data_IF_395624016525
#
_entry.id   IF_395624016525
#
_cell.length_a   1.000
_cell.length_b   1.000
_cell.length_c   1.000
_cell.angle_alpha   90.00
_cell.angle_beta   90.00
_cell.angle_gamma   90.00
#
_symmetry.space_group_name_H-M   'P 1'
#
loop_
_entity.id
_entity.type
_entity.pdbx_description
1 polymer ?
#
# COMPACT_ATOMS: atom_id res chain seq x y z
N UNK A 1 63.30 57.59 -17.83
CA UNK A 1 62.38 57.53 -17.22
C UNK A 1 61.07 56.83 -17.52
N UNK A 2 61.34 55.29 -16.39
CA UNK A 2 60.16 54.48 -16.82
C UNK A 2 58.79 54.63 -16.23
N UNK A 3 57.70 54.20 -16.96
CA UNK A 3 56.61 54.21 -16.02
C UNK A 3 55.92 52.79 -16.74
N UNK A 4 56.65 51.36 -15.99
CA UNK A 4 55.96 50.53 -16.30
C UNK A 4 54.35 50.42 -15.85
N UNK A 5 53.38 49.98 -16.79
CA UNK A 5 51.72 49.76 -16.39
C UNK A 5 52.18 48.09 -16.89
N UNK A 6 52.20 47.38 -15.42
CA UNK A 6 51.52 45.97 -15.04
C UNK A 6 49.98 46.11 -15.17
N UNK A 7 49.42 45.95 -16.35
CA UNK A 7 47.82 44.78 -16.25
C UNK A 7 47.69 43.30 -15.97
N UNK A 8 47.51 43.23 -14.74
CA UNK A 8 47.24 41.85 -14.10
C UNK A 8 46.38 41.50 -14.92
N UNK A 9 46.14 40.31 -15.62
CA UNK A 9 45.24 39.58 -15.70
C UNK A 9 44.36 38.71 -14.44
N UNK A 10 43.35 39.20 -13.82
CA UNK A 10 43.04 38.58 -13.07
C UNK A 10 42.00 38.19 -13.56
N UNK A 11 41.69 36.46 -13.66
CA UNK A 11 40.85 35.59 -14.24
C UNK A 11 40.07 35.07 -13.30
N UNK A 12 38.66 34.93 -13.60
CA UNK A 12 37.41 34.20 -12.88
C UNK A 12 37.05 35.33 -11.44
N UNK A 13 35.76 35.19 -10.96
CA UNK A 13 34.51 34.19 -11.17
C UNK A 13 33.35 34.58 -11.43
N UNK A 14 33.25 34.59 -12.66
CA UNK A 14 31.78 34.78 -13.13
C UNK A 14 31.20 33.50 -13.76
N UNK A 15 31.57 32.27 -13.11
CA UNK A 15 30.81 31.20 -13.35
C UNK A 15 29.86 30.71 -11.62
N UNK A 16 30.43 31.32 -10.96
CA UNK A 16 29.54 31.17 -9.63
C UNK A 16 27.95 31.26 -9.36
N UNK A 17 27.56 32.79 -9.74
CA UNK A 17 26.66 33.51 -10.38
C UNK A 17 25.39 32.48 -10.77
N UNK A 18 25.53 31.85 -11.76
CA UNK A 18 24.47 31.30 -12.70
C UNK A 18 24.29 29.77 -12.21
N UNK A 19 24.67 29.66 -10.83
CA UNK A 19 24.69 28.39 -10.34
C UNK A 19 23.51 28.64 -9.16
N UNK A 20 23.42 29.54 -8.67
CA UNK A 20 22.53 30.31 -7.14
C UNK A 20 21.19 30.26 -8.13
N UNK A 21 20.86 30.87 -9.36
CA UNK A 21 19.50 30.85 -10.04
C UNK A 21 19.04 29.58 -10.87
N UNK A 22 19.90 28.73 -10.83
CA UNK A 22 19.11 27.70 -11.15
C UNK A 22 18.29 26.60 -10.23
N UNK A 23 18.43 26.73 -9.11
CA UNK A 23 17.94 25.82 -7.63
C UNK A 23 16.56 26.62 -7.40
N UNK A 24 15.99 27.50 -8.21
CA UNK A 24 14.53 28.04 -7.35
C UNK A 24 13.70 27.47 -8.87
N UNK A 25 13.46 26.41 -9.54
CA UNK A 25 12.43 25.77 -9.85
C UNK A 25 12.93 24.38 -9.44
N UNK A 26 12.01 24.53 -7.98
CA UNK A 26 11.18 23.18 -7.46
C UNK A 26 9.75 23.19 -7.66
N UNK A 27 9.32 22.88 -8.37
CA UNK A 27 7.82 22.87 -8.37
C UNK A 27 7.68 22.14 -6.80
N UNK A 28 7.08 23.23 -5.97
CA UNK A 28 6.63 22.46 -5.15
C UNK A 28 5.02 21.60 -5.15
N UNK A 29 5.66 20.71 -6.23
CA UNK A 29 4.63 19.05 -5.92
C UNK A 29 4.73 18.59 -4.61
N UNK A 30 3.88 19.49 -3.98
CA UNK A 30 2.95 19.27 -2.90
C UNK A 30 2.48 17.56 -3.29
N UNK A 31 2.89 16.60 -3.14
CA UNK A 31 2.55 15.27 -2.80
C UNK A 31 1.41 15.38 -1.67
N UNK A 32 0.31 16.29 -1.93
CA UNK A 32 -0.81 15.89 -1.36
C UNK A 32 -1.06 14.43 -2.22
N UNK A 33 -0.41 13.28 -1.32
CA UNK A 33 -1.27 12.03 -1.20
C UNK A 33 -2.48 12.04 -1.12
N UNK A 34 -3.45 12.68 -1.93
CA UNK A 34 -5.38 12.25 -1.48
C UNK A 34 -5.48 11.17 -1.28
N UNK A 35 -5.16 10.57 0.23
CA UNK A 35 -5.56 9.76 0.70
C UNK A 35 -7.04 9.53 0.56
N UNK A 36 -7.61 9.32 -0.88
CA UNK A 36 -8.62 8.93 -1.10
C UNK A 36 -8.46 7.20 -0.38
N UNK A 37 -10.04 6.76 0.11
CA UNK A 37 -10.51 5.63 0.43
C UNK A 37 -10.21 4.36 -0.53
N UNK A 38 -8.26 4.12 -0.47
CA UNK A 38 -8.78 3.04 -1.55
C UNK A 38 -9.22 1.72 -1.33
N UNK A 39 -10.45 1.30 -1.82
CA UNK A 39 -11.26 0.39 -2.02
C UNK A 39 -11.25 0.16 -3.94
N UNK A 40 -9.95 -0.77 -3.98
CA UNK A 40 -10.06 -1.28 -5.10
C UNK A 40 -10.56 -2.60 -5.85
N UNK A 41 -11.83 -2.31 -5.99
CA UNK A 41 -12.59 -2.67 -7.43
C UNK A 41 -13.24 -4.34 -6.44
N UNK A 42 -14.63 -4.50 -7.67
CA UNK A 42 -14.55 -6.05 -7.30
C UNK A 42 -13.83 -7.00 -7.21
N UNK A 43 -14.26 -8.36 -6.68
CA UNK A 43 -13.56 -9.51 -6.77
C UNK A 43 -14.43 -9.98 -7.75
N UNK A 44 -13.64 -10.35 -8.82
CA UNK A 44 -13.60 -11.19 -10.07
C UNK A 44 -13.93 -13.17 -9.94
N UNK A 45 -14.87 -13.62 -9.97
CA UNK A 45 -14.71 -14.83 -9.87
C UNK A 45 -14.67 -15.89 -11.22
N UNK A 46 -13.67 -16.30 -11.66
CA UNK A 46 -13.74 -17.41 -12.45
C UNK A 46 -14.47 -18.73 -12.50
N UNK A 47 -16.11 -18.55 -13.06
CA UNK A 47 -16.87 -19.95 -13.08
C UNK A 47 -16.34 -20.79 -12.69
N UNK A 48 -15.21 -21.57 -14.24
CA UNK A 48 -14.95 -22.44 -14.45
C UNK A 48 -13.98 -23.25 -13.38
N UNK A 49 -13.17 -22.27 -12.66
CA UNK A 49 -12.02 -22.54 -11.52
C UNK A 49 -12.41 -23.10 -10.41
N UNK A 50 -13.29 -22.05 -10.41
CA UNK A 50 -13.97 -21.58 -9.09
C UNK A 50 -12.99 -19.90 -8.24
N UNK A 51 -12.06 -19.79 -8.97
CA UNK A 51 -10.85 -18.65 -8.46
C UNK A 51 -11.53 -16.99 -8.52
N UNK A 52 -11.56 -16.75 -7.03
CA UNK A 52 -11.83 -15.33 -6.98
C UNK A 52 -10.28 -14.50 -7.13
N UNK A 53 -10.51 -13.40 -7.64
CA UNK A 53 -9.53 -12.40 -7.43
C UNK A 53 -9.99 -11.05 -7.19
N UNK A 54 -9.12 -10.49 -6.66
CA UNK A 54 -9.45 -9.11 -6.32
C UNK A 54 -8.58 -8.39 -5.67
N UNK A 55 -8.61 -6.85 -5.19
CA UNK A 55 -8.16 -6.13 -4.57
C UNK A 55 -8.83 -5.37 -3.45
N UNK A 56 -8.59 -5.60 -1.62
CA UNK A 56 -8.79 -4.86 -1.38
C UNK A 56 -8.32 -4.52 0.10
N UNK A 57 -7.98 -2.61 0.29
CA UNK A 57 -7.17 -1.91 1.14
C UNK A 57 -5.49 -1.81 0.75
N UNK A 58 -5.56 -1.77 -0.33
CA UNK A 58 -4.53 -2.59 -1.28
C UNK A 58 -3.96 -3.32 -1.05
N UNK A 59 -4.67 -4.80 -0.47
CA UNK A 59 -4.07 -6.02 -0.28
C UNK A 59 -4.30 -6.98 -1.63
N UNK A 60 -3.67 -7.53 -2.27
CA UNK A 60 -4.00 -8.55 -3.67
C UNK A 60 -4.70 -9.69 -3.30
N UNK A 61 -5.86 -9.92 -3.20
CA UNK A 61 -6.23 -11.49 -2.72
C UNK A 61 -6.39 -12.77 -4.39
N UNK A 62 -6.59 -13.71 -3.77
CA UNK A 62 -6.25 -15.23 -4.95
C UNK A 62 -7.24 -16.21 -4.20
N UNK A 63 -8.41 -16.45 -4.21
CA UNK A 63 -9.05 -17.60 -3.32
C UNK A 63 -9.55 -18.79 -3.94
N UNK A 64 -9.29 -19.76 -3.80
CA UNK A 64 -9.51 -21.36 -4.60
C UNK A 64 -11.05 -21.31 -3.88
N UNK A 65 -12.02 -22.07 -4.92
CA UNK A 65 -13.33 -22.27 -4.22
C UNK A 65 -14.65 -21.94 -3.94
N UNK A 66 -14.43 -20.12 -4.34
CA UNK A 66 -15.60 -19.50 -4.71
C UNK A 66 -16.51 -19.46 -5.52
N UNK A 67 -17.86 -19.42 -5.08
CA UNK A 67 -18.87 -20.30 -5.87
C UNK A 67 -19.66 -18.49 -6.39
N UNK A 68 -19.19 -16.99 -5.55
CA UNK A 68 -19.77 -15.62 -5.86
C UNK A 68 -19.09 -14.75 -5.28
N UNK A 69 -19.34 -13.13 -5.66
CA UNK A 69 -18.68 -12.58 -4.92
C UNK A 69 -19.34 -11.35 -4.28
N UNK A 70 -19.56 -10.98 -3.36
CA UNK A 70 -20.19 -9.85 -2.62
C UNK A 70 -18.85 -9.30 -1.60
N UNK A 71 -19.12 -7.99 -1.88
CA UNK A 71 -18.32 -7.03 -1.26
C UNK A 71 -19.02 -5.50 -0.50
N UNK A 72 -19.20 -5.83 0.73
CA UNK A 72 -19.79 -4.57 1.51
C UNK A 72 -18.23 -3.57 2.05
N UNK A 73 -18.50 -2.21 2.04
CA UNK A 73 -17.52 -1.56 2.40
C UNK A 73 -17.89 -0.50 3.87
N UNK A 74 -16.91 -0.16 4.54
CA UNK A 74 -17.79 0.84 5.03
C UNK A 74 -16.50 1.79 5.49
N UNK A 75 -16.82 3.04 4.94
CA UNK A 75 -15.54 3.89 5.58
C UNK A 75 -16.31 5.02 6.19
N UNK A 76 -15.55 4.93 7.34
CA UNK A 76 -16.04 6.21 8.32
C UNK A 76 -15.31 7.55 8.21
N UNK A 77 -15.99 8.55 8.00
CA UNK A 77 -15.74 9.73 7.62
C UNK A 77 -14.63 11.04 8.21
N UNK A 78 -14.14 10.30 9.45
CA UNK A 78 -13.46 11.17 10.02
C UNK A 78 -12.18 10.79 9.79
N UNK A 79 -10.76 11.84 9.59
CA UNK A 79 -9.57 11.93 9.19
C UNK A 79 -8.46 10.93 10.20
N UNK A 80 -9.49 9.93 10.15
CA UNK A 80 -8.13 9.19 11.45
C UNK A 80 -9.01 7.58 11.16
N UNK A 81 -9.82 7.63 10.39
CA UNK A 81 -11.11 6.24 9.91
C UNK A 81 -10.57 5.14 9.54
N UNK A 82 -10.65 4.24 10.78
CA UNK A 82 -10.49 2.71 10.69
C UNK A 82 -11.77 2.47 9.32
N UNK A 83 -10.99 1.73 8.00
CA UNK A 83 -11.70 1.71 6.54
C UNK A 83 -11.57 -0.03 7.33
N UNK A 84 -13.81 -0.53 7.05
CA UNK A 84 -13.42 -2.08 7.07
C UNK A 84 -13.96 -2.47 5.43
N UNK A 85 -13.97 -3.24 5.39
CA UNK A 85 -13.90 -4.32 3.94
C UNK A 85 -14.78 -5.48 4.51
N UNK A 86 -15.54 -6.25 3.96
CA UNK A 86 -16.53 -7.28 4.08
C UNK A 86 -16.60 -8.40 3.17
N UNK A 87 -15.93 -9.03 2.86
CA UNK A 87 -15.98 -9.73 0.97
C UNK A 87 -16.64 -11.32 1.14
N UNK A 88 -17.85 -11.34 0.76
CA UNK A 88 -18.18 -12.82 0.84
C UNK A 88 -17.95 -13.60 -0.65
N UNK A 89 -17.38 -14.99 -0.68
CA UNK A 89 -16.70 -15.41 -1.66
C UNK A 89 -17.68 -16.70 -1.93
N UNK A 90 -18.32 -17.20 -1.10
CA UNK A 90 -18.98 -18.06 -0.95
C UNK A 90 -19.90 -18.50 1.01
N UNK A 91 -20.61 -19.28 1.26
CA UNK A 91 -21.48 -19.44 1.94
C UNK A 91 -20.61 -19.86 3.30
N UNK A 92 -19.77 -20.16 3.23
CA UNK A 92 -18.40 -20.60 4.07
C UNK A 92 -17.38 -19.57 4.21
N UNK A 93 -17.10 -18.85 2.92
CA UNK A 93 -16.11 -18.10 3.36
C UNK A 93 -16.06 -16.28 2.99
N UNK A 94 -15.84 -15.75 4.41
CA UNK A 94 -15.75 -14.51 4.30
C UNK A 94 -14.35 -14.12 4.53
N UNK A 95 -14.02 -12.74 3.97
CA UNK A 95 -13.12 -12.52 4.41
C UNK A 95 -13.27 -10.68 4.85
N UNK A 96 -12.88 -10.44 6.10
CA UNK A 96 -12.71 -9.28 6.60
C UNK A 96 -11.65 -8.21 7.10
N UNK A 97 -11.80 -7.51 6.42
CA UNK A 97 -10.58 -6.41 6.67
C UNK A 97 -10.36 -4.97 7.62
N UNK A 98 -9.97 -4.51 8.68
CA UNK A 98 -9.71 -3.69 8.77
C UNK A 98 -8.35 -2.92 9.05
N UNK A 99 -8.75 -1.40 8.76
CA UNK A 99 -7.64 -1.00 9.00
C UNK A 99 -7.44 -0.06 10.59
N UNK A 100 -5.98 -0.69 10.99
CA UNK A 100 -6.02 -0.10 12.15
C UNK A 100 -5.68 1.20 12.59
N UNK A 101 -5.88 1.21 14.01
CA UNK A 101 -5.78 2.87 14.55
C UNK A 101 -4.16 3.54 14.23
N UNK A 102 -4.23 4.44 13.48
CA UNK A 102 -2.89 4.56 13.15
C UNK A 102 -2.31 4.38 11.55
N UNK A 103 -3.09 3.68 10.82
CA UNK A 103 -2.89 3.16 9.87
C UNK A 103 -1.38 2.00 9.39
N UNK A 104 -0.98 1.52 10.73
CA UNK A 104 0.31 0.63 10.99
C UNK A 104 -0.26 -0.71 10.32
N UNK A 105 -1.39 -0.84 9.49
CA UNK A 105 -1.87 -2.22 8.97
C UNK A 105 -3.23 -2.22 8.57
N UNK A 106 -3.44 -3.10 8.23
CA UNK A 106 -4.80 -4.28 8.17
C UNK A 106 -5.15 -5.47 8.56
N UNK A 107 -5.79 -5.64 9.86
CA UNK A 107 -6.11 -7.15 10.02
C UNK A 107 -6.88 -7.45 9.04
N UNK A 108 -6.25 -9.35 8.90
CA UNK A 108 -6.83 -9.83 8.57
C UNK A 108 -7.57 -10.60 8.96
N UNK A 109 -9.38 -11.10 8.48
CA UNK A 109 -9.81 -11.92 9.46
C UNK A 109 -9.96 -12.79 7.94
N UNK A 110 -10.53 -14.59 8.23
CA UNK A 110 -11.05 -15.08 7.48
C UNK A 110 -12.18 -16.49 8.50
N UNK A 111 -13.79 -15.74 7.79
CA UNK A 111 -14.33 -16.93 9.01
C UNK A 111 -14.81 -16.45 10.23
N UNK A 112 -14.08 -15.07 10.57
CA UNK A 112 -14.04 -14.55 11.61
C UNK A 112 -12.61 -14.50 12.61
N UNK A 113 -12.05 -15.36 12.06
CA UNK A 113 -10.92 -16.13 12.32
C UNK A 113 -9.66 -15.00 12.55
N UNK A 114 -8.62 -14.13 12.96
CA UNK A 114 -7.85 -13.57 12.78
C UNK A 114 -6.42 -13.93 12.02
N UNK A 115 -5.85 -13.14 11.12
CA UNK A 115 -4.35 -14.18 10.57
C UNK A 115 -3.47 -13.43 10.73
N UNK A 116 -3.57 -12.37 11.79
CA UNK A 116 -2.73 -11.28 11.87
C UNK A 116 -2.83 -9.96 10.98
N UNK A 117 -1.86 -8.93 10.71
CA UNK A 117 -2.33 -8.09 10.05
C UNK A 117 -1.40 -7.98 8.61
N UNK A 118 -1.47 -7.24 7.91
CA UNK A 118 -1.32 -7.31 6.33
C UNK A 118 -0.54 -5.86 6.31
N UNK A 119 0.08 -5.74 5.20
CA UNK A 119 0.76 -4.25 4.63
C UNK A 119 -0.07 -4.02 3.45
N UNK A 120 -0.16 -2.78 2.72
CA UNK A 120 -0.19 -2.67 1.44
C UNK A 120 0.73 -3.26 0.55
N UNK A 121 0.08 -3.99 -0.55
CA UNK A 121 1.10 -4.31 -1.51
C UNK A 121 1.48 -5.83 -1.07
N UNK A 122 0.90 -6.54 -0.16
CA UNK A 122 0.69 -7.89 0.50
C UNK A 122 -0.05 -8.42 -0.44
N UNK A 123 0.15 -10.01 -0.71
CA UNK A 123 -0.31 -11.08 -1.13
C UNK A 123 -1.24 -11.76 -0.61
N UNK A 124 -2.68 -12.20 -0.67
CA UNK A 124 -3.07 -13.22 0.30
C UNK A 124 -3.58 -14.15 -0.37
N UNK A 125 -3.39 -15.20 -0.44
CA UNK A 125 -4.07 -16.67 -1.24
C UNK A 125 -4.24 -17.63 0.34
N UNK A 126 -6.16 -18.01 -0.23
CA UNK A 126 -7.11 -18.74 0.28
C UNK A 126 -7.03 -20.09 -0.63
N UNK A 127 -6.56 -21.34 -0.22
CA UNK A 127 -6.94 -22.55 -0.93
C UNK A 127 -8.23 -23.04 -0.77
N UNK A 128 -8.33 -24.30 -1.74
CA UNK A 128 -10.13 -24.81 -1.30
C UNK A 128 -10.20 -25.75 0.10
N UNK A 129 -9.24 -25.76 1.21
CA UNK A 129 -8.91 -26.57 2.34
C UNK A 129 -8.87 -24.94 3.13
N UNK A 130 -9.32 -23.83 2.76
CA UNK A 130 -9.43 -22.66 3.54
C UNK A 130 -7.71 -22.08 4.39
N UNK A 131 -6.57 -22.87 3.94
CA UNK A 131 -5.49 -22.66 4.41
C UNK A 131 -4.99 -21.09 3.94
N UNK A 132 -4.69 -20.22 4.57
CA UNK A 132 -4.38 -18.84 4.30
C UNK A 132 -2.64 -18.57 4.27
N UNK A 133 -2.24 -18.37 2.83
CA UNK A 133 -1.12 -17.48 3.27
C UNK A 133 -0.97 -16.22 2.69
N UNK A 134 -0.12 -15.65 2.92
CA UNK A 134 0.13 -14.47 2.66
C UNK A 134 1.69 -14.26 2.25
N UNK A 135 2.12 -13.66 1.44
CA UNK A 135 3.12 -13.60 0.38
C UNK A 135 3.89 -15.18 0.08
N UNK A 136 3.31 -15.96 -0.03
CA UNK A 136 3.28 -17.06 0.22
C UNK A 136 3.55 -18.14 0.62
N UNK A 137 3.82 -17.30 2.42
CA UNK A 137 3.74 -18.38 3.66
C UNK A 137 3.14 -18.48 4.30
N UNK A 138 2.73 -19.89 4.99
CA UNK A 138 1.48 -20.25 6.09
C UNK A 138 1.32 -19.44 6.93
N UNK A 139 -0.39 -19.08 6.83
CA UNK A 139 -0.58 -18.39 8.35
C UNK A 139 -1.41 -19.26 9.07
N UNK A 140 -1.43 -19.02 10.46
CA UNK A 140 -2.32 -19.92 11.22
C UNK A 140 -2.95 -18.90 12.27
N UNK A 141 -4.43 -19.08 12.55
CA UNK A 141 -4.93 -18.25 13.53
C UNK A 141 -4.62 -17.94 14.32
N UNK A 142 -4.50 -16.52 14.52
CA UNK A 142 -3.63 -16.27 16.01
C UNK A 142 -2.41 -15.89 15.55
N UNK A 143 -1.69 -15.94 14.49
CA UNK A 143 -0.80 -15.32 14.21
C UNK A 143 -0.59 -13.60 14.37
N UNK A 144 0.72 -13.06 15.34
CA UNK A 144 0.66 -12.17 15.32
C UNK A 144 2.06 -11.87 14.60
N UNK A 145 1.55 -10.79 13.84
CA UNK A 145 2.95 -10.20 13.28
C UNK A 145 3.93 -10.33 13.49
N UNK A 146 5.15 -10.92 12.97
CA UNK A 146 6.61 -11.48 13.27
C UNK A 146 7.01 -9.69 13.70
N UNK A 147 7.01 -9.39 14.63
CA UNK A 147 7.81 -8.17 15.18
C UNK A 147 8.32 -7.76 13.85
N UNK A 148 8.52 -6.55 13.22
CA UNK A 148 9.18 -5.73 11.88
C UNK A 148 10.78 -5.66 12.17
N UNK A 149 11.32 -6.89 11.83
CA UNK A 149 13.19 -6.56 12.10
C UNK A 149 13.22 -5.24 11.81
N UNK A 150 13.19 -4.45 12.81
CA UNK A 150 13.87 -2.84 12.61
C UNK A 150 15.61 -3.13 12.36
N UNK A 151 16.05 -2.69 11.17
CA UNK A 151 17.41 -2.27 11.15
C UNK A 151 18.24 -2.21 12.22
#
# INVERSE_FOLDING_TARGET
PISNRSLAMNSRPILAIAYLFLLAVLPACERRAATSPVFSGPFTVNSDTGVATGEALGITFRVMGATGAEATSEVSGSPQSASRAEITLAEDLKIGLETMAGGDGVALQVNGKRFGLLAKGDEVAIDQDRAVKVNGEARTEGDRPAKAAQP
#
